data_IF_925586520513
#
_entry.id   IF_925586520513
#
_cell.length_a   1.000
_cell.length_b   1.000
_cell.length_c   1.000
_cell.angle_alpha   90.00
_cell.angle_beta   90.00
_cell.angle_gamma   90.00
#
_symmetry.space_group_name_H-M   'P 1'
#
loop_
_entity.id
_entity.type
_entity.pdbx_description
1 polymer ?
#
# COMPACT_ATOMS: atom_id res chain seq x y z
N UNK A 1 17.63 -10.66 -8.18
CA UNK A 1 17.25 -10.80 -7.69
C UNK A 1 16.24 -11.59 -7.97
N UNK A 2 15.62 -12.50 -8.68
CA UNK A 2 14.60 -13.14 -9.14
C UNK A 2 13.49 -14.21 -8.32
N UNK A 3 13.53 -13.97 -7.48
CA UNK A 3 13.39 -15.13 -6.94
C UNK A 3 12.08 -14.44 -5.48
N UNK A 4 11.87 -13.20 -5.12
CA UNK A 4 10.81 -12.84 -3.89
C UNK A 4 9.62 -12.26 -4.37
N UNK A 5 9.23 -12.72 -6.05
CA UNK A 5 7.77 -12.49 -5.92
C UNK A 5 7.03 -13.40 -6.69
N UNK A 6 7.37 -14.56 -6.39
CA UNK A 6 6.56 -15.94 -6.20
C UNK A 6 6.05 -16.39 -4.90
N UNK A 7 5.04 -16.14 -4.84
CA UNK A 7 4.20 -15.63 -3.40
C UNK A 7 3.69 -17.58 -3.69
N UNK A 8 3.47 -18.32 -4.79
CA UNK A 8 3.24 -19.96 -4.82
C UNK A 8 4.35 -20.79 -3.94
N UNK A 9 5.27 -20.64 -4.49
CA UNK A 9 6.48 -21.16 -3.83
C UNK A 9 6.68 -20.72 -2.79
N UNK A 10 7.14 -19.63 -2.14
CA UNK A 10 7.62 -18.95 -1.09
C UNK A 10 6.30 -17.91 -0.31
N UNK A 11 5.50 -17.80 0.29
CA UNK A 11 4.43 -16.95 0.04
C UNK A 11 5.03 -16.38 1.61
N UNK A 12 5.64 -16.82 2.49
CA UNK A 12 5.85 -16.48 3.26
C UNK A 12 7.35 -14.76 3.21
N UNK A 13 8.17 -15.42 2.28
CA UNK A 13 9.33 -14.30 1.68
C UNK A 13 8.47 -13.45 0.95
N UNK A 14 7.72 -13.68 0.03
CA UNK A 14 6.71 -12.89 -0.57
C UNK A 14 6.09 -11.54 0.36
N UNK A 15 5.73 -12.06 1.49
CA UNK A 15 4.57 -11.01 1.93
C UNK A 15 5.90 -10.63 2.65
N UNK A 16 6.75 -11.03 3.39
CA UNK A 16 8.17 -9.61 3.70
C UNK A 16 8.67 -8.91 2.79
N UNK A 17 8.71 -9.15 2.12
CA UNK A 17 9.45 -8.42 1.10
C UNK A 17 8.38 -7.02 0.44
N UNK A 18 7.14 -7.82 0.43
CA UNK A 18 6.58 -6.54 0.21
C UNK A 18 5.60 -5.73 1.58
N UNK A 19 5.94 -6.04 2.43
CA UNK A 19 6.10 -5.49 3.82
C UNK A 19 7.50 -4.40 3.62
N UNK A 20 8.16 -5.04 3.19
CA UNK A 20 9.51 -3.97 3.29
C UNK A 20 9.80 -3.24 2.23
N UNK A 21 9.29 -3.33 1.45
CA UNK A 21 8.88 -2.86 -0.08
C UNK A 21 8.15 -1.98 0.64
N UNK A 22 6.33 -1.87 1.08
CA UNK A 22 5.84 -1.05 1.50
C UNK A 22 6.37 0.14 2.42
N UNK A 23 7.03 -0.22 3.29
CA UNK A 23 7.93 0.80 4.35
C UNK A 23 8.81 1.90 3.10
N UNK A 24 9.61 1.07 2.45
CA UNK A 24 10.97 1.12 1.49
C UNK A 24 10.04 2.77 0.76
N UNK A 25 8.66 2.33 0.09
CA UNK A 25 7.91 3.27 -0.70
C UNK A 25 7.72 4.49 -0.23
N UNK A 26 6.92 4.42 1.11
CA UNK A 26 6.67 5.24 2.01
C UNK A 26 7.44 6.18 2.65
N UNK A 27 8.93 5.78 2.78
CA UNK A 27 10.14 6.53 2.95
C UNK A 27 10.01 7.59 1.81
N UNK A 28 10.63 6.60 0.17
CA UNK A 28 10.82 7.29 -0.50
C UNK A 28 9.75 8.68 -1.27
N UNK A 29 8.14 8.43 -0.45
CA UNK A 29 7.21 9.47 -0.60
C UNK A 29 7.22 10.35 0.21
N UNK A 30 8.17 10.65 1.53
CA UNK A 30 8.44 11.77 2.19
C UNK A 30 9.28 12.25 1.62
N UNK A 31 10.59 11.56 1.45
CA UNK A 31 11.66 12.31 0.97
C UNK A 31 11.81 12.74 0.09
N UNK A 32 10.58 12.96 -1.56
CA UNK A 32 10.12 13.49 -2.43
C UNK A 32 9.36 14.48 -2.08
N UNK A 33 8.15 14.54 -1.26
CA UNK A 33 7.26 15.35 -0.42
C UNK A 33 8.30 16.89 0.42
N UNK A 34 9.49 15.93 0.59
CA UNK A 34 10.63 17.33 1.06
C UNK A 34 11.35 17.95 0.16
N UNK A 35 11.43 17.41 -0.83
CA UNK A 35 11.74 18.32 -2.37
C UNK A 35 10.96 19.13 -2.97
N UNK A 36 10.02 19.04 -2.20
CA UNK A 36 8.27 19.87 -2.97
C UNK A 36 7.97 19.01 -4.33
N UNK A 37 8.64 17.42 -4.27
CA UNK A 37 7.88 16.45 -6.10
C UNK A 37 6.70 16.02 -5.25
N UNK A 38 5.41 16.97 -5.50
CA UNK A 38 4.49 16.40 -5.19
C UNK A 38 3.66 15.13 -5.74
N UNK A 39 3.59 15.15 -7.05
CA UNK A 39 3.24 13.83 -7.87
C UNK A 39 4.26 12.99 -7.94
N UNK A 40 5.56 12.72 -7.62
CA UNK A 40 6.63 11.62 -7.45
C UNK A 40 5.76 11.17 -5.81
N UNK A 41 6.32 11.90 -4.82
CA UNK A 41 6.03 11.51 -3.50
C UNK A 41 4.22 10.81 -3.30
N UNK A 42 3.33 11.22 -4.45
CA UNK A 42 2.02 10.41 -4.52
C UNK A 42 2.36 9.43 -5.58
N UNK A 43 2.68 9.48 -5.98
CA UNK A 43 3.08 7.71 -6.68
C UNK A 43 3.81 7.19 -5.65
N UNK A 44 4.58 7.56 -4.92
CA UNK A 44 5.14 6.51 -4.13
C UNK A 44 4.14 6.10 -2.98
N UNK A 45 3.38 7.05 -2.49
CA UNK A 45 2.32 6.97 -1.44
C UNK A 45 1.51 5.77 -1.96
N UNK A 46 1.14 5.89 -3.07
CA UNK A 46 -0.01 4.61 -4.16
C UNK A 46 0.81 3.26 -4.09
N UNK A 47 2.14 3.56 -4.35
CA UNK A 47 2.80 1.93 -4.67
C UNK A 47 2.40 1.54 -3.04
N UNK A 48 3.58 2.03 -2.08
CA UNK A 48 3.59 1.70 -0.89
C UNK A 48 2.20 0.85 -0.47
N UNK A 49 0.62 1.38 -0.76
CA UNK A 49 -0.18 0.87 -0.33
C UNK A 49 -0.27 -0.39 -0.79
N UNK A 50 0.17 -0.48 -2.17
CA UNK A 50 -0.08 -1.15 -3.34
C UNK A 50 0.36 -2.45 -2.36
N UNK A 51 1.84 -2.27 -2.07
CA UNK A 51 2.49 -3.16 -1.85
C UNK A 51 2.34 -3.86 -0.33
N UNK A 52 1.68 -2.76 0.45
CA UNK A 52 0.66 -3.53 2.32
C UNK A 52 0.10 -4.61 1.76
N UNK A 53 -1.04 -4.01 0.67
CA UNK A 53 -2.77 -4.52 0.03
C UNK A 53 -2.02 -6.41 -0.22
N UNK A 54 -1.31 -5.85 -1.49
CA UNK A 54 -0.53 -7.20 -1.72
C UNK A 54 -0.06 -8.34 -0.42
N UNK A 55 1.09 -7.79 0.08
CA UNK A 55 0.85 -8.80 1.46
C UNK A 55 -0.03 -9.13 2.47
N UNK A 56 -1.09 -8.35 2.69
CA UNK A 56 -2.25 -9.00 3.26
C UNK A 56 -3.12 -9.58 2.41
N UNK A 57 -3.22 -9.40 1.27
CA UNK A 57 -3.98 -10.68 0.25
C UNK A 57 -2.93 -11.72 0.37
N UNK A 58 -1.87 -11.53 0.16
CA UNK A 58 -1.23 -13.01 0.11
C UNK A 58 -1.24 -13.79 1.64
N UNK A 59 -1.35 -12.85 2.39
CA UNK A 59 -1.00 -13.86 3.86
C UNK A 59 -2.93 -14.13 4.40
N UNK A 60 -4.09 -13.53 4.09
CA UNK A 60 -5.15 -13.85 3.64
C UNK A 60 -5.83 -14.85 2.94
N UNK A 61 -5.02 -14.80 1.41
CA UNK A 61 -5.71 -15.89 0.62
C UNK A 61 -6.46 -17.18 0.58
N UNK A 62 -6.48 -17.47 1.43
CA UNK A 62 -7.07 -19.26 1.67
C UNK A 62 -8.53 -18.71 1.99
N UNK A 63 -8.15 -17.46 2.95
CA UNK A 63 -9.86 -16.99 3.21
C UNK A 63 -10.92 -16.39 2.74
N UNK A 64 -9.63 -15.46 2.05
CA UNK A 64 -10.38 -14.46 0.86
C UNK A 64 -10.69 -15.53 -0.13
N UNK A 65 -10.56 -16.51 -1.04
CA UNK A 65 -10.73 -17.78 -1.64
C UNK A 65 -11.79 -18.37 -1.44
N UNK A 66 -11.57 -19.04 -0.33
CA UNK A 66 -13.24 -20.04 0.69
C UNK A 66 -14.56 -18.73 0.25
N UNK A 67 -14.66 -17.40 0.09
CA UNK A 67 -15.80 -16.82 0.10
C UNK A 67 -16.55 -16.38 -1.62
N UNK A 68 -15.14 -17.53 -2.43
CA UNK A 68 -15.05 -16.58 -4.26
C UNK A 68 -16.11 -18.35 -4.82
N UNK A 69 -16.10 -17.92 -5.97
CA UNK A 69 -16.42 -18.42 -7.07
C UNK A 69 -15.34 -18.89 -7.78
N UNK A 70 -15.02 -19.90 -8.77
CA UNK A 70 -14.22 -20.75 -9.38
C UNK A 70 -13.65 -19.62 -10.27
N UNK A 71 -14.20 -18.96 -10.78
CA UNK A 71 -13.37 -17.60 -11.40
C UNK A 71 -12.89 -16.25 -10.75
N UNK A 72 -13.00 -15.98 -9.77
CA UNK A 72 -12.51 -15.14 -8.70
C UNK A 72 -11.76 -15.70 -7.56
N UNK A 73 -11.99 -16.82 -7.73
CA UNK A 73 -10.48 -17.96 -7.17
C UNK A 73 -9.02 -17.81 -8.01
N UNK A 74 -9.52 -18.03 -9.11
CA UNK A 74 -8.38 -18.23 -10.19
C UNK A 74 -7.59 -16.70 -10.38
N UNK A 75 -8.83 -15.46 -10.54
CA UNK A 75 -8.14 -14.74 -10.43
C UNK A 75 -7.07 -13.81 -9.88
N UNK A 76 -7.58 -14.41 -8.04
CA UNK A 76 -6.91 -13.87 -7.15
C UNK A 76 -5.88 -14.99 -7.12
N UNK A 77 -5.45 -15.81 -7.30
CA UNK A 77 -4.31 -16.71 -7.63
C UNK A 77 -3.47 -16.39 -8.78
N UNK A 78 -3.90 -15.60 -9.54
CA UNK A 78 -2.83 -15.28 -11.21
C UNK A 78 -2.81 -13.66 -11.06
N UNK A 79 -3.45 -13.11 -10.21
CA UNK A 79 -3.51 -11.40 -10.73
C UNK A 79 -3.98 -10.76 -9.36
N UNK A 80 -4.72 -11.23 -8.73
CA UNK A 80 -5.13 -10.17 -7.44
C UNK A 80 -4.21 -10.67 -6.52
N UNK A 81 -3.63 -11.51 -5.80
CA UNK A 81 -2.29 -11.26 -5.42
C UNK A 81 -1.46 -10.56 -5.29
N UNK A 82 -1.07 -10.08 -6.29
CA UNK A 82 -0.32 -8.46 -6.37
C UNK A 82 -1.05 -7.13 -6.57
N UNK A 83 -2.61 -7.48 -5.75
CA UNK A 83 -3.07 -6.37 -5.54
C UNK A 83 -2.92 -5.08 -7.27
N UNK A 84 -3.72 -5.37 -8.44
CA UNK A 84 -3.59 -4.16 -9.54
C UNK A 84 -4.60 -3.72 -9.17
N UNK A 85 -4.33 -2.25 -9.55
CA UNK A 85 -4.70 -1.40 -9.26
C UNK A 85 -6.43 -1.12 -9.77
N UNK A 86 -6.61 -2.10 -11.19
CA UNK A 86 -8.18 -1.74 -11.38
C UNK A 86 -8.97 -2.87 -10.52
N UNK A 87 -8.41 -3.84 -9.58
CA UNK A 87 -8.92 -4.58 -8.63
C UNK A 87 -9.20 -3.89 -6.95
N UNK A 88 -8.31 -3.02 -7.05
CA UNK A 88 -8.03 -2.84 -5.07
C UNK A 88 -9.76 -2.45 -4.48
N UNK A 89 -10.34 -1.61 -5.38
CA UNK A 89 -11.72 -1.26 -4.92
C UNK A 89 -12.14 -3.05 -4.40
N UNK A 90 -12.42 -3.93 -5.54
CA UNK A 90 -12.71 -5.48 -5.23
C UNK A 90 -12.08 -5.76 -4.18
N UNK A 91 -10.80 -6.10 -3.50
CA UNK A 91 -10.45 -6.22 -2.78
C UNK A 91 -10.28 -5.72 -1.54
N UNK A 92 -10.53 -4.20 -1.58
CA UNK A 92 -10.75 -3.73 -0.40
C UNK A 92 -12.59 -4.27 0.78
N UNK A 93 -13.18 -4.48 -0.24
CA UNK A 93 -14.29 -5.34 0.55
C UNK A 93 -13.62 -6.78 0.64
N UNK A 94 -12.88 -7.26 -0.08
CA UNK A 94 -12.72 -8.83 0.57
C UNK A 94 -11.76 -9.07 1.76
N UNK A 95 -11.23 -7.52 2.00
CA UNK A 95 -10.51 -7.81 3.09
C UNK A 95 -11.53 -6.86 4.13
N UNK A 96 -12.42 -5.95 4.15
CA UNK A 96 -13.36 -6.03 5.03
C UNK A 96 -14.29 -6.76 5.68
N UNK A 97 -14.58 -7.86 4.69
CA UNK A 97 -15.21 -9.15 5.24
C UNK A 97 -14.52 -10.13 5.82
N UNK A 98 -12.86 -9.81 5.77
CA UNK A 98 -12.28 -10.80 7.05
C UNK A 98 -12.02 -9.82 8.37
N UNK A 99 -12.51 -8.47 8.69
CA UNK A 99 -12.65 -7.53 9.46
C UNK A 99 -11.24 -6.84 9.49
N UNK A 100 -10.71 -6.93 8.11
CA UNK A 100 -9.48 -6.13 7.70
C UNK A 100 -9.92 -4.69 6.90
N UNK A 101 -10.28 -3.88 7.71
CA UNK A 101 -10.52 -2.51 6.98
C UNK A 101 -9.26 -1.30 6.32
N UNK A 102 -9.26 -1.79 5.10
CA UNK A 102 -8.18 -0.93 4.14
C UNK A 102 -8.76 0.01 3.22
N UNK A 103 -10.14 0.37 3.13
CA UNK A 103 -11.01 0.66 2.97
C UNK A 103 -10.66 2.35 2.29
N UNK A 104 -10.57 3.35 3.32
CA UNK A 104 -9.68 4.28 3.32
C UNK A 104 -9.01 4.65 2.78
N UNK A 105 -7.65 4.16 3.15
CA UNK A 105 -6.60 4.01 2.95
C UNK A 105 -6.17 3.64 1.26
N UNK A 106 -6.95 2.96 0.49
CA UNK A 106 -6.70 2.18 -0.61
C UNK A 106 -7.63 3.08 -1.60
N UNK A 107 -8.73 3.93 -1.14
CA UNK A 107 -9.34 5.06 -1.87
C UNK A 107 -8.36 6.32 -1.52
N UNK A 108 -7.87 6.76 -0.65
CA UNK A 108 -6.97 7.70 -0.64
C UNK A 108 -5.70 7.25 -1.49
N UNK A 109 -5.27 6.28 -1.97
CA UNK A 109 -4.10 5.96 -2.32
C UNK A 109 -4.72 5.85 -4.02
N UNK A 110 -5.84 5.54 -4.99
CA UNK A 110 -6.15 5.55 -6.18
C UNK A 110 -6.31 6.90 -6.40
N UNK A 111 -6.50 8.26 -5.70
CA UNK A 111 -6.90 9.85 -5.68
C UNK A 111 -5.11 10.06 -5.54
N UNK A 112 -4.52 9.61 -5.10
CA UNK A 112 -2.55 9.80 -5.35
C UNK A 112 -2.42 9.38 -6.31
N UNK A 113 -2.67 8.40 -7.25
CA UNK A 113 -2.22 7.54 -7.83
C UNK A 113 -3.20 8.60 -9.31
N UNK A 114 -4.21 8.92 -9.57
CA UNK A 114 -4.92 9.52 -9.88
C UNK A 114 -3.88 11.24 -10.49
N UNK A 115 -3.67 11.82 -9.29
CA UNK A 115 -3.02 12.43 -9.25
C UNK A 115 -1.67 12.73 -9.51
N UNK A 116 -0.90 11.74 -9.21
CA UNK A 116 0.60 11.73 -10.28
C UNK A 116 1.21 11.97 -11.20
N UNK A 117 0.11 11.57 -12.21
CA UNK A 117 0.02 11.27 -13.49
C UNK A 117 -0.72 12.75 -14.16
N UNK A 118 -1.78 13.77 -13.32
CA UNK A 118 -2.32 14.84 -13.93
C UNK A 118 -2.05 15.88 -13.46
N UNK A 119 -1.46 15.77 -11.99
CA UNK A 119 -1.20 17.68 -11.21
C UNK A 119 -2.22 17.67 -10.68
N UNK A 120 -2.31 19.23 -10.98
CA UNK A 120 -3.67 19.81 -10.69
C UNK A 120 -4.99 20.41 -11.83
N UNK A 121 -4.67 19.48 -12.41
CA UNK A 121 -5.46 19.16 -13.71
C UNK A 121 -7.33 19.29 -13.20
N UNK A 122 -8.28 20.02 -13.15
CA UNK A 122 -9.36 19.53 -12.58
C UNK A 122 -10.24 18.89 -13.09
N UNK A 123 -9.71 18.62 -14.61
CA UNK A 123 -10.58 17.74 -15.21
C UNK A 123 -10.42 16.33 -14.89
N UNK A 124 -9.12 16.00 -14.17
CA UNK A 124 -8.64 14.42 -13.83
C UNK A 124 -8.12 14.48 -12.71
N UNK A 125 -8.69 15.35 -11.52
CA UNK A 125 -8.41 15.23 -10.53
C UNK A 125 -9.24 15.95 -8.94
N UNK A 126 -9.35 15.14 -7.74
CA UNK A 126 -10.21 15.45 -7.14
C UNK A 126 -9.40 16.58 -5.93
N UNK A 127 -8.61 16.58 -5.87
CA UNK A 127 -7.34 17.89 -5.18
C UNK A 127 -7.46 19.25 -5.22
N UNK A 128 -7.93 20.19 -4.87
CA UNK A 128 -7.83 21.57 -4.74
C UNK A 128 -6.78 22.01 -4.79
N UNK A 129 -5.83 21.92 -3.41
CA UNK A 129 -4.88 22.16 -3.95
C UNK A 129 -3.94 21.18 -3.34
N UNK A 130 -2.55 21.76 -2.77
CA UNK A 130 -1.61 21.11 -2.43
C UNK A 130 -1.20 20.87 -0.95
N UNK A 131 -2.51 21.55 0.34
CA UNK A 131 -2.50 20.59 1.22
C UNK A 131 -2.85 19.55 1.56
N UNK A 132 -4.20 19.47 0.08
CA UNK A 132 -4.77 18.35 0.43
C UNK A 132 -4.36 16.97 0.39
N UNK A 133 -3.38 17.01 -0.96
CA UNK A 133 -2.20 16.17 -1.01
C UNK A 133 -1.11 15.83 -0.47
N UNK A 134 -0.80 16.59 0.64
CA UNK A 134 0.04 16.41 1.75
C UNK A 134 -0.67 15.81 2.93
N UNK A 135 -1.98 16.13 2.93
CA UNK A 135 -2.92 15.35 4.38
C UNK A 135 -2.93 13.91 3.69
N UNK A 136 -3.01 13.78 2.34
CA UNK A 136 -3.12 12.39 2.02
C UNK A 136 -2.53 11.59 1.68
N UNK A 137 -0.86 11.96 1.73
CA UNK A 137 -0.05 11.21 1.95
C UNK A 137 0.32 10.74 3.39
N UNK A 138 -0.08 11.75 4.15
CA UNK A 138 0.22 11.77 5.91
C UNK A 138 -0.55 10.44 6.19
N UNK A 139 -1.76 10.91 5.66
CA UNK A 139 -2.77 9.54 5.78
C UNK A 139 -2.50 8.39 5.25
N UNK A 140 -1.64 8.31 4.42
CA UNK A 140 -1.30 6.87 3.66
C UNK A 140 0.41 6.57 4.70
N UNK A 141 0.90 7.22 5.29
CA UNK A 141 2.08 7.19 5.77
C UNK A 141 2.12 6.88 7.12
N UNK A 142 1.02 6.89 7.80
CA UNK A 142 0.15 6.82 9.40
C UNK A 142 -0.27 5.54 9.03
N UNK A 143 -1.01 5.40 7.89
CA UNK A 143 -1.95 3.74 8.19
C UNK A 143 -0.52 2.59 8.09
N UNK A 144 0.21 2.91 6.95
CA UNK A 144 1.55 2.17 7.15
C UNK A 144 2.19 1.63 8.37
N UNK A 145 2.40 2.83 8.86
CA UNK A 145 3.19 2.89 10.76
C UNK A 145 2.32 1.66 11.70
N UNK A 146 0.97 1.61 11.14
CA UNK A 146 0.10 0.93 12.22
C UNK A 146 0.28 -0.99 11.09
N UNK A 147 1.09 -0.94 10.34
CA UNK A 147 1.19 -2.35 9.30
C UNK A 147 1.54 -3.40 10.77
N UNK A 148 2.38 -3.49 11.38
CA UNK A 148 2.91 -4.24 13.14
C UNK A 148 1.14 -4.79 13.27
N UNK A 149 0.13 -4.43 13.21
CA UNK A 149 -1.19 -4.81 13.85
C UNK A 149 -1.69 -5.89 12.85
N UNK A 150 -1.65 -6.08 11.57
CA UNK A 150 -1.76 -6.91 10.74
C UNK A 150 -1.21 -8.18 10.73
N UNK A 151 0.45 -7.81 10.77
CA UNK A 151 1.77 -8.85 10.63
C UNK A 151 2.53 -8.97 11.66
N UNK A 152 1.69 -9.22 12.66
CA UNK A 152 2.77 -9.68 14.17
C UNK A 152 3.85 -10.78 14.23
N UNK A 153 3.00 -11.33 12.97
CA UNK A 153 3.52 -13.01 13.16
C UNK A 153 4.91 -13.00 11.69
N UNK A 154 4.76 -11.77 11.41
CA UNK A 154 5.88 -11.26 10.36
C UNK A 154 7.03 -10.26 10.49
N UNK A 155 7.07 -9.80 11.79
CA UNK A 155 7.48 -8.58 12.30
C UNK A 155 8.75 -8.72 12.93
N UNK A 156 9.99 -8.69 12.03
CA UNK A 156 10.98 -8.58 12.63
C UNK A 156 11.95 -7.19 13.20
N UNK A 157 13.28 -7.44 13.22
CA UNK A 157 14.17 -6.38 13.94
C UNK A 157 14.07 -5.59 12.29
N UNK A 158 14.59 -5.72 11.11
CA UNK A 158 14.55 -5.12 10.28
C UNK A 158 13.18 -4.44 9.77
N UNK A 159 11.93 -4.95 9.18
CA UNK A 159 10.87 -4.26 9.53
C UNK A 159 10.77 -3.25 10.46
N UNK A 160 11.21 -3.83 11.70
CA UNK A 160 10.87 -2.27 12.64
C UNK A 160 12.07 -1.18 12.84
N UNK A 161 13.16 -1.98 12.14
CA UNK A 161 14.14 -0.14 11.61
C UNK A 161 13.30 0.44 10.50
N UNK A 162 12.80 0.05 9.76
CA UNK A 162 12.67 0.72 8.70
C UNK A 162 11.23 1.47 8.72
N UNK A 163 10.16 0.79 9.57
CA UNK A 163 9.27 1.77 10.24
C UNK A 163 9.81 2.54 11.10
N UNK A 164 10.73 2.24 12.44
CA UNK A 164 11.39 4.04 12.95
C UNK A 164 11.97 5.14 11.92
N UNK A 165 12.51 4.42 11.10
CA UNK A 165 13.38 5.29 9.75
C UNK A 165 11.98 6.22 9.28
N UNK A 166 11.03 5.39 9.07
CA UNK A 166 9.76 5.91 8.18
C UNK A 166 9.09 7.04 9.24
N UNK A 167 9.10 7.03 10.42
CA UNK A 167 8.24 7.59 11.27
C UNK A 167 9.32 8.55 11.95
N UNK A 168 10.52 8.36 12.08
CA UNK A 168 11.40 9.47 12.45
C UNK A 168 11.13 10.66 10.77
N UNK A 169 11.30 10.08 9.39
CA UNK A 169 11.09 10.90 8.77
C UNK A 169 9.90 11.78 8.38
N UNK A 170 8.97 11.01 8.86
CA UNK A 170 7.34 11.62 9.04
C UNK A 170 7.38 13.05 10.14
N UNK A 171 7.85 12.82 11.30
CA UNK A 171 8.12 13.48 12.30
C UNK A 171 8.94 14.92 11.46
N UNK A 172 9.97 14.52 10.66
CA UNK A 172 10.81 15.52 10.43
C UNK A 172 9.85 16.17 9.00
N UNK A 173 9.33 15.81 8.55
CA UNK A 173 8.67 16.12 7.10
C UNK A 173 6.74 17.38 7.98
N UNK A 174 6.95 16.99 8.73
CA UNK A 174 5.95 17.62 8.79
C UNK A 174 5.81 18.68 10.58
N UNK A 175 6.88 18.78 11.12
CA UNK A 175 7.48 19.55 12.33
C UNK A 175 7.34 20.99 11.79
#
# INVERSE_FOLDING_TARGET
>A
MEGYLDYKNNSKGYIYAKLYDSLVEGKLALEMLQKGLLQNASSKAFLSVKSAISALVVKNLNEIIKLKNEKEKYWYENVGYSAPTTGLIGISKDLKNLSIDAENVIRIALSLHKFSYNGFDPNFVDYRNSEEVISDIKEVIEWLLNLKYYFSDFWDEKLEKAKKELEELLKNTFN
#
